data_IF_037038677685
#
_entry.id   IF_037038677685
#
_cell.length_a   1.000
_cell.length_b   1.000
_cell.length_c   1.000
_cell.angle_alpha   90.00
_cell.angle_beta   90.00
_cell.angle_gamma   90.00
#
_symmetry.space_group_name_H-M   'P 1'
#
loop_
_entity.id
_entity.type
_entity.pdbx_description
1 polymer ?
#
# COMPACT_ATOMS: atom_id res chain seq x y z
N UNK A 1 -0.83 -18.33 -1.92
CA UNK A 1 0.01 -16.85 -1.38
C UNK A 1 0.06 -16.45 -2.88
N UNK A 2 0.44 -16.74 -4.12
CA UNK A 2 0.64 -16.19 -5.06
C UNK A 2 -0.52 -15.04 -5.83
N UNK A 3 -2.07 -15.26 -5.32
CA UNK A 3 -2.67 -14.13 -5.87
C UNK A 3 -2.95 -13.27 -4.80
N UNK A 4 -2.82 -13.50 -3.74
CA UNK A 4 -2.74 -12.40 -2.61
C UNK A 4 -1.54 -11.14 -2.90
N UNK A 5 -0.60 -11.74 -2.88
CA UNK A 5 0.31 -10.68 -3.45
C UNK A 5 0.46 -9.82 -4.80
N UNK A 6 0.05 -10.91 -5.90
CA UNK A 6 -0.23 -10.23 -7.11
C UNK A 6 -1.80 -9.34 -6.79
N UNK A 7 -2.90 -9.22 -6.16
CA UNK A 7 -3.74 -8.19 -5.62
C UNK A 7 -3.39 -7.48 -5.00
N UNK A 8 -2.07 -7.93 -3.94
CA UNK A 8 -1.59 -6.42 -3.09
C UNK A 8 -0.53 -5.23 -3.92
N UNK A 9 -0.25 -6.02 -5.21
CA UNK A 9 0.80 -5.38 -5.95
C UNK A 9 -0.26 -4.74 -7.09
N UNK A 10 -1.62 -5.34 -7.38
CA UNK A 10 -2.40 -4.07 -7.95
C UNK A 10 -3.08 -3.07 -7.15
N UNK A 11 -3.14 -3.02 -5.95
CA UNK A 11 -3.68 -2.04 -4.98
C UNK A 11 -2.53 -1.04 -4.81
N UNK A 12 -1.18 -1.33 -4.62
CA UNK A 12 -0.21 -0.59 -4.86
C UNK A 12 0.06 0.05 -6.08
N UNK A 13 -0.28 -0.53 -7.06
CA UNK A 13 0.07 0.42 -8.53
C UNK A 13 -1.30 1.32 -8.42
N UNK A 14 -2.04 0.74 -8.45
CA UNK A 14 -3.22 1.96 -7.96
C UNK A 14 -3.63 2.83 -7.21
N UNK A 15 -3.01 2.55 -6.28
CA UNK A 15 -3.10 4.12 -5.26
C UNK A 15 -1.71 4.51 -5.94
N UNK A 16 -0.47 3.84 -6.50
CA UNK A 16 0.36 5.03 -7.10
C UNK A 16 0.05 5.57 -8.27
N UNK A 17 -0.85 4.89 -8.94
CA UNK A 17 -1.40 5.65 -10.18
C UNK A 17 -2.35 6.91 -10.01
N UNK A 18 -2.69 7.08 -8.56
CA UNK A 18 -3.81 8.19 -8.36
C UNK A 18 -2.86 9.24 -7.32
N UNK A 19 -1.79 9.24 -7.02
CA UNK A 19 -1.02 10.06 -6.01
C UNK A 19 -0.22 10.60 -7.56
N UNK A 20 0.42 10.59 -8.95
CA UNK A 20 0.94 10.15 -9.97
C UNK A 20 0.30 11.76 -10.37
N UNK A 21 -1.51 12.11 -9.82
CA UNK A 21 -1.81 12.78 -10.39
C UNK A 21 -1.48 14.34 -9.65
N UNK A 22 -0.87 14.57 -8.50
CA UNK A 22 -0.84 15.45 -7.31
C UNK A 22 0.74 16.04 -8.12
N UNK A 23 0.90 17.15 -7.38
CA UNK A 23 2.78 17.85 -7.33
C UNK A 23 3.35 16.71 -6.90
N UNK A 24 5.11 17.31 -6.77
CA UNK A 24 5.88 16.45 -6.28
C UNK A 24 5.70 16.39 -4.82
N UNK A 25 5.51 17.31 -4.26
CA UNK A 25 5.43 17.89 -2.93
C UNK A 25 4.34 17.14 -1.77
N UNK A 26 3.17 17.14 -2.97
CA UNK A 26 2.06 16.64 -2.14
C UNK A 26 2.15 15.07 -2.40
N UNK A 27 2.70 14.71 -3.49
CA UNK A 27 2.98 13.17 -3.77
C UNK A 27 3.39 12.94 -2.59
N UNK A 28 4.56 13.22 -2.56
CA UNK A 28 5.64 12.13 -1.40
C UNK A 28 4.82 12.86 0.02
N UNK A 29 4.44 13.77 0.40
CA UNK A 29 3.50 13.88 1.42
C UNK A 29 2.63 12.66 1.66
N UNK A 30 1.69 12.56 0.98
CA UNK A 30 0.95 11.51 0.46
C UNK A 30 1.07 9.73 0.89
N UNK A 31 2.16 9.80 0.39
CA UNK A 31 2.52 8.33 0.37
C UNK A 31 2.35 7.07 2.07
N UNK A 32 2.67 7.76 2.54
CA UNK A 32 2.18 7.32 4.51
C UNK A 32 0.59 7.05 4.33
N UNK A 33 0.03 8.14 3.95
CA UNK A 33 -1.35 8.12 3.50
C UNK A 33 -2.02 6.67 2.39
N UNK A 34 -1.58 7.00 1.38
CA UNK A 34 -1.43 6.12 0.26
C UNK A 34 -1.25 4.48 0.79
N UNK A 35 -0.29 4.06 1.38
CA UNK A 35 0.41 3.33 2.33
C UNK A 35 -1.03 2.27 2.65
N UNK A 36 -1.95 2.80 3.79
CA UNK A 36 -2.92 2.52 4.59
C UNK A 36 -3.78 1.48 3.52
N UNK A 37 -3.90 1.76 2.36
CA UNK A 37 -4.80 0.74 1.76
C UNK A 37 -4.23 -0.80 1.52
N UNK A 38 -2.96 -0.60 0.53
CA UNK A 38 -2.50 -2.08 0.95
C UNK A 38 -2.12 -2.78 1.76
N UNK A 39 -1.77 -1.77 3.25
CA UNK A 39 -0.94 -2.47 4.32
C UNK A 39 -2.81 -3.18 4.95
N UNK A 40 -3.65 -2.43 4.77
CA UNK A 40 -5.07 -3.17 5.40
C UNK A 40 -5.29 -4.14 4.51
N UNK A 41 -5.39 -3.94 3.39
CA UNK A 41 -5.80 -5.55 2.78
C UNK A 41 -4.32 -6.92 3.18
N UNK A 42 -3.14 -6.11 2.88
CA UNK A 42 -2.61 -7.99 3.47
C UNK A 42 -2.56 -7.86 5.04
N UNK A 43 -3.19 -6.95 5.89
CA UNK A 43 -3.03 -7.35 7.30
C UNK A 43 -4.98 -7.97 7.19
N UNK A 44 -5.32 -7.72 6.58
CA UNK A 44 -7.00 -8.60 6.64
C UNK A 44 -6.73 -10.04 5.73
N UNK A 45 -6.05 -10.04 5.12
CA UNK A 45 -5.55 -11.37 4.55
C UNK A 45 -4.96 -12.36 5.76
N UNK A 46 -4.22 -11.71 6.74
CA UNK A 46 -3.85 -12.80 7.30
C UNK A 46 -4.10 -12.82 9.23
N UNK A 47 -4.77 -12.07 9.16
CA UNK A 47 -5.59 -11.65 10.46
C UNK A 47 -7.06 -11.57 10.31
N UNK A 48 -8.26 -11.63 9.10
CA UNK A 48 -9.18 -11.28 9.04
C UNK A 48 -9.64 -10.25 8.55
N UNK A 49 -10.53 -9.75 8.29
CA UNK A 49 -11.16 -8.26 7.86
C UNK A 49 -11.54 -7.68 8.71
N UNK A 50 -12.41 -8.40 9.89
CA UNK A 50 -12.41 -7.83 11.47
C UNK A 50 -11.04 -7.61 12.19
N UNK A 51 -9.79 -7.61 11.64
CA UNK A 51 -9.28 -7.53 12.46
C UNK A 51 -8.70 -5.75 13.29
N UNK A 52 -9.16 -4.95 12.53
CA UNK A 52 -9.43 -3.97 13.30
C UNK A 52 -10.10 -3.63 14.58
N UNK A 53 -11.12 -4.53 14.53
CA UNK A 53 -11.90 -4.71 15.94
C UNK A 53 -11.16 -5.27 16.98
N UNK A 54 -9.89 -6.31 16.56
CA UNK A 54 -8.80 -6.25 17.59
C UNK A 54 -7.57 -5.99 17.53
N UNK A 55 -7.61 -4.76 16.83
CA UNK A 55 -6.15 -4.08 16.82
C UNK A 55 -5.48 -3.91 17.84
N UNK A 56 -5.95 -3.76 19.03
CA UNK A 56 -5.27 -3.01 20.30
C UNK A 56 -5.15 -4.52 21.19
N UNK A 57 -5.92 -5.51 20.99
CA UNK A 57 -6.00 -7.27 21.48
C UNK A 57 -4.30 -7.59 20.87
N UNK A 58 -4.01 -7.90 22.60
CA UNK A 58 -2.78 -8.39 22.60
C UNK A 58 -2.79 -10.07 22.44
N UNK A 59 -3.83 -10.84 22.28
CA UNK A 59 -3.81 -12.14 22.13
C UNK A 59 -3.82 -12.57 20.24
N UNK A 60 -2.72 -12.84 19.58
CA UNK A 60 -2.27 -13.80 18.77
C UNK A 60 -3.85 -14.08 18.06
N UNK A 61 -4.27 -13.53 16.83
CA UNK A 61 -5.71 -13.69 16.30
C UNK A 61 -5.25 -14.02 14.51
N UNK A 62 -3.41 -13.85 14.40
CA UNK A 62 -3.48 -14.19 12.75
C UNK A 62 -2.86 -15.19 12.63
N UNK A 63 -3.38 -15.65 11.09
CA UNK A 63 -2.89 -17.17 10.96
C UNK A 63 -1.03 -17.48 11.43
N UNK A 64 -0.60 -15.91 11.28
CA UNK A 64 0.70 -16.56 11.82
C UNK A 64 1.43 -16.74 12.94
N UNK A 65 0.82 -16.18 13.81
CA UNK A 65 0.58 -16.42 15.59
C UNK A 65 1.18 -14.97 15.86
N UNK A 66 0.58 -13.84 15.09
CA UNK A 66 1.11 -12.45 15.01
C UNK A 66 0.07 -11.84 16.16
N UNK A 67 0.64 -10.90 16.38
CA UNK A 67 -1.24 -9.62 17.27
C UNK A 67 -1.31 -8.84 15.56
N UNK A 68 -2.72 -8.56 15.55
CA UNK A 68 -2.82 -7.48 14.55
C UNK A 68 -1.95 -6.38 14.03
N UNK A 69 -1.77 -5.68 15.45
CA UNK A 69 -0.65 -4.28 15.38
C UNK A 69 0.84 -4.68 14.71
N UNK A 70 1.03 -5.58 15.32
CA UNK A 70 2.77 -6.19 14.58
C UNK A 70 2.17 -6.17 12.93
N UNK A 71 1.35 -7.00 12.64
CA UNK A 71 1.05 -7.49 11.37
C UNK A 71 0.81 -6.11 10.41
N UNK A 72 -0.11 -5.36 11.21
CA UNK A 72 -0.15 -3.81 10.26
C UNK A 72 0.73 -3.09 10.19
N UNK A 73 1.80 -3.11 11.21
CA UNK A 73 2.90 -1.88 11.28
C UNK A 73 4.09 -2.76 10.31
N UNK A 74 3.84 -4.43 10.53
CA UNK A 74 5.24 -4.89 8.98
C UNK A 74 4.51 -4.69 7.83
N UNK A 75 3.08 -4.77 7.07
CA UNK A 75 2.53 -4.60 6.20
C UNK A 75 3.30 -3.32 5.54
N UNK A 76 2.73 -1.99 6.80
CA UNK A 76 2.54 -0.73 6.70
C UNK A 76 4.44 -0.29 5.58
N UNK A 77 5.04 -0.63 6.19
CA UNK A 77 6.78 -0.81 5.79
C UNK A 77 6.90 -1.01 4.52
N UNK A 78 6.52 -2.42 4.27
CA UNK A 78 6.27 -3.57 3.22
C UNK A 78 6.28 -2.68 2.09
N UNK A 79 4.56 -2.27 2.28
CA UNK A 79 4.11 -1.30 1.22
C UNK A 79 4.46 0.03 0.79
N UNK A 80 5.70 0.36 1.43
CA UNK A 80 6.33 1.72 1.13
C UNK A 80 7.06 1.42 -0.74
N UNK A 81 7.77 0.78 -0.35
CA UNK A 81 8.48 0.33 -1.98
C UNK A 81 7.69 0.49 -3.18
N UNK A 82 6.79 -0.51 -3.31
CA UNK A 82 5.88 -0.54 -3.85
C UNK A 82 4.44 0.48 -4.32
N UNK A 83 4.39 1.27 -3.22
CA UNK A 83 3.28 2.65 -3.34
C UNK A 83 4.68 3.72 -4.30
N UNK A 84 5.88 4.12 -3.55
CA UNK A 84 6.40 5.04 -3.81
C UNK A 84 7.13 5.13 -5.24
N UNK A 85 7.59 3.12 -5.15
CA UNK A 85 8.04 2.89 -6.98
C UNK A 85 6.95 3.15 -7.95
N UNK A 86 5.67 2.93 -7.51
CA UNK A 86 4.74 2.98 -8.91
C UNK A 86 3.81 4.47 -9.38
N UNK A 87 4.00 5.46 -7.93
CA UNK A 87 3.99 6.25 -8.04
C UNK A 87 5.00 7.28 -8.38
N UNK A 88 6.35 6.89 -8.54
CA UNK A 88 7.35 7.87 -9.11
C UNK A 88 7.22 7.67 -10.64
N UNK A 89 7.15 6.20 -10.70
CA UNK A 89 6.99 5.94 -12.20
C UNK A 89 6.33 5.62 -13.23
N UNK A 90 4.89 6.23 -12.65
CA UNK A 90 3.55 6.23 -13.82
C UNK A 90 3.85 7.92 -13.61
N UNK A 91 4.87 8.80 -12.67
CA UNK A 91 4.33 10.31 -12.73
C UNK A 91 5.25 10.84 -14.04
N UNK A 92 6.69 9.39 -13.99
CA UNK A 92 7.73 10.18 -15.05
C UNK A 92 7.29 9.52 -16.60
N UNK A 93 6.46 8.73 -16.37
CA UNK A 93 5.65 7.92 -17.49
C UNK A 93 4.78 8.85 -18.15
N UNK A 94 3.59 9.90 -17.19
CA UNK A 94 2.67 11.18 -17.73
C UNK A 94 3.89 11.95 -18.63
N UNK A 95 5.13 12.55 -17.48
CA UNK A 95 5.47 13.80 -18.13
C UNK A 95 6.43 13.67 -19.35
N UNK A 96 7.07 11.75 -19.41
CA UNK A 96 7.59 12.01 -20.85
C UNK A 96 6.40 11.90 -22.08
N UNK A 97 4.99 11.04 -21.71
CA UNK A 97 4.30 11.51 -22.74
C UNK A 97 3.74 12.66 -23.32
N UNK A 98 3.65 13.67 -22.23
CA UNK A 98 3.21 15.12 -22.27
C UNK A 98 4.30 15.71 -23.40
N UNK A 99 5.60 15.39 -22.47
CA UNK A 99 6.86 15.98 -23.95
C UNK A 99 6.45 15.15 -24.87
N UNK A 100 5.98 14.48 -25.43
CA UNK A 100 6.07 13.58 -26.52
C UNK A 100 4.91 13.96 -27.93
N UNK A 101 4.44 14.73 -26.99
CA UNK A 101 2.86 15.27 -27.55
C UNK A 101 2.55 16.61 -28.10
N UNK A 102 3.79 17.34 -27.55
CA UNK A 102 3.98 19.07 -27.49
C UNK A 102 5.05 18.89 -28.68
#
# INVERSE_FOLDING_TARGET
MNLFLAFALVLCIAVGGWLSKYDWAKLLALVPVAMIVPAFYMTGTACGAGFVLHFFSDTASCSNGYVPRQMFAATYVMALIPVAASAIVIKLIRIGMARRKG
#
